data_IF_666611678879
#
_entry.id   IF_666611678879
#
_cell.length_a   1.000
_cell.length_b   1.000
_cell.length_c   1.000
_cell.angle_alpha   90.00
_cell.angle_beta   90.00
_cell.angle_gamma   90.00
#
_symmetry.space_group_name_H-M   'P 1'
#
loop_
_entity.id
_entity.type
_entity.pdbx_description
1 polymer ?
#
# COMPACT_ATOMS: atom_id res chain seq x y z
N UNK A 1 0.32 -5.09 14.99
CA UNK A 1 -0.70 -6.29 14.47
C UNK A 1 -1.62 -5.43 15.04
N UNK A 2 -3.10 -5.81 14.17
CA UNK A 2 -4.36 -4.95 14.22
C UNK A 2 -5.20 -5.47 15.78
N UNK A 3 -5.25 -4.88 16.59
CA UNK A 3 -6.29 -4.95 17.89
C UNK A 3 -7.34 -6.08 17.28
N UNK A 4 -7.66 -7.19 18.41
CA UNK A 4 -8.13 -7.90 17.90
C UNK A 4 -9.65 -6.81 18.46
N UNK A 5 -10.66 -7.02 17.23
CA UNK A 5 -12.19 -6.81 17.65
C UNK A 5 -12.81 -6.79 16.70
N UNK A 6 -14.29 -5.86 16.66
CA UNK A 6 -15.20 -5.83 16.28
C UNK A 6 -15.27 -5.14 14.61
N UNK A 7 -13.92 -4.90 13.78
CA UNK A 7 -13.91 -4.49 12.79
C UNK A 7 -14.17 -4.95 11.77
N UNK A 8 -14.59 -4.56 10.67
CA UNK A 8 -15.33 -5.16 9.46
C UNK A 8 -13.64 -5.82 8.45
N UNK A 9 -13.72 -6.75 7.91
CA UNK A 9 -12.62 -7.39 7.70
C UNK A 9 -11.27 -7.58 8.26
N UNK A 10 -11.25 -7.75 9.27
CA UNK A 10 -10.20 -7.76 10.40
C UNK A 10 -8.91 -8.87 10.25
N UNK A 11 -9.30 -9.98 9.73
CA UNK A 11 -8.19 -11.04 9.32
C UNK A 11 -7.48 -10.49 8.05
N UNK A 12 -8.34 -9.83 6.35
CA UNK A 12 -8.20 -9.00 5.53
C UNK A 12 -7.30 -8.11 6.43
N UNK A 13 -7.41 -7.42 6.68
CA UNK A 13 -6.36 -6.56 7.19
C UNK A 13 -5.28 -6.20 7.81
N UNK A 14 -5.26 -7.44 8.81
CA UNK A 14 -4.02 -8.31 9.41
C UNK A 14 -2.92 -8.31 8.55
N UNK A 15 -3.75 -9.32 7.62
CA UNK A 15 -2.53 -9.79 6.03
C UNK A 15 -2.32 -8.13 5.43
N UNK A 16 -2.91 -7.34 5.37
CA UNK A 16 -2.73 -6.38 4.60
C UNK A 16 -1.47 -5.51 4.81
N UNK A 17 -1.77 -5.12 6.40
CA UNK A 17 -0.68 -4.67 7.16
C UNK A 17 0.35 -5.54 7.43
N UNK A 18 0.52 -6.81 7.86
CA UNK A 18 1.76 -7.68 7.95
C UNK A 18 2.68 -7.51 6.07
N UNK A 19 1.81 -7.54 5.23
CA UNK A 19 2.55 -7.40 3.81
C UNK A 19 2.89 -6.08 3.57
N UNK A 20 2.11 -5.10 3.79
CA UNK A 20 2.78 -3.42 3.89
C UNK A 20 3.69 -2.90 4.62
N UNK A 21 3.89 -3.79 6.03
CA UNK A 21 4.48 -3.09 7.19
C UNK A 21 5.42 -4.29 7.58
N UNK A 22 5.36 -5.52 7.37
CA UNK A 22 6.23 -6.33 7.80
C UNK A 22 6.66 -6.83 6.67
N UNK A 23 6.57 -6.71 5.54
CA UNK A 23 7.51 -6.73 4.51
C UNK A 23 7.99 -5.92 3.56
N UNK A 24 7.03 -5.11 3.00
CA UNK A 24 7.50 -4.41 1.58
C UNK A 24 8.26 -2.89 2.27
N UNK A 25 7.10 -2.60 3.74
CA UNK A 25 8.64 -1.16 4.18
C UNK A 25 10.16 -2.01 4.65
N UNK A 26 10.16 -2.63 5.27
CA UNK A 26 11.42 -3.83 5.33
C UNK A 26 11.90 -3.76 4.02
N UNK A 27 12.09 -4.13 3.17
CA UNK A 27 12.36 -4.64 2.01
C UNK A 27 12.81 -2.97 1.63
N UNK A 28 11.89 -2.38 1.63
CA UNK A 28 12.20 -0.82 0.97
C UNK A 28 13.52 -0.14 1.92
N UNK A 29 13.14 -0.25 2.97
CA UNK A 29 14.14 0.07 4.52
C UNK A 29 15.88 -0.61 4.28
N UNK A 30 15.60 -1.98 3.63
CA UNK A 30 16.91 -2.66 3.10
C UNK A 30 18.07 -1.51 2.14
N UNK A 31 17.14 -1.15 1.26
CA UNK A 31 17.41 -0.10 0.05
C UNK A 31 17.44 1.05 -0.06
N UNK A 32 17.28 1.26 1.05
CA UNK A 32 16.77 3.33 1.37
C UNK A 32 15.64 3.94 0.27
N UNK A 33 15.12 2.83 0.07
CA UNK A 33 14.46 3.18 -0.73
C UNK A 33 12.51 3.39 -0.13
N UNK A 34 12.59 3.87 1.48
CA UNK A 34 11.16 3.80 1.93
C UNK A 34 10.54 5.19 1.38
N UNK A 35 9.48 5.53 0.91
CA UNK A 35 8.73 7.03 0.45
C UNK A 35 7.69 7.28 1.27
N UNK A 36 7.26 6.33 2.43
CA UNK A 36 6.11 6.48 3.21
C UNK A 36 6.37 5.75 4.83
N UNK A 37 6.20 6.61 5.76
CA UNK A 37 6.06 6.00 6.85
C UNK A 37 4.21 5.87 7.50
N UNK A 38 4.14 4.93 8.34
CA UNK A 38 2.70 4.95 9.11
C UNK A 38 2.60 5.84 9.73
N UNK A 39 1.94 7.35 9.86
CA UNK A 39 1.74 8.54 10.76
C UNK A 39 1.04 7.96 12.23
N UNK A 40 1.01 6.71 12.39
CA UNK A 40 0.31 6.33 13.93
C UNK A 40 1.08 6.40 14.48
N UNK A 41 2.83 5.66 14.01
CA UNK A 41 3.91 5.46 14.48
C UNK A 41 5.13 5.60 13.66
N UNK A 42 5.78 7.21 13.80
CA UNK A 42 6.69 7.65 13.60
C UNK A 42 7.73 8.22 13.71
N UNK A 43 8.93 8.19 14.52
CA UNK A 43 10.04 8.79 15.36
C UNK A 43 11.10 9.48 13.85
N UNK A 44 11.16 11.07 14.30
CA UNK A 44 11.98 11.94 13.20
C UNK A 44 12.73 12.49 14.38
N UNK A 45 14.15 12.65 13.49
CA UNK A 45 15.33 13.47 14.51
C UNK A 45 14.68 14.57 14.18
N UNK A 46 14.76 15.64 15.52
CA UNK A 46 14.26 17.32 15.06
C UNK A 46 14.88 18.17 14.14
N UNK A 47 16.34 17.66 13.74
CA UNK A 47 16.92 18.26 13.06
C UNK A 47 16.81 17.77 11.24
N UNK A 48 16.15 16.73 10.98
CA UNK A 48 15.99 16.41 10.08
C UNK A 48 14.66 16.66 9.44
N UNK A 49 13.92 17.00 10.48
CA UNK A 49 12.36 17.87 10.41
C UNK A 49 13.07 19.50 10.47
N UNK A 50 13.53 20.40 10.64
CA UNK A 50 13.57 21.19 10.83
C UNK A 50 14.43 21.69 9.56
N UNK A 51 15.46 20.84 8.80
CA UNK A 51 15.95 21.23 7.87
C UNK A 51 14.58 21.25 6.50
N UNK A 52 13.92 20.18 6.96
CA UNK A 52 12.59 20.30 5.14
C UNK A 52 12.04 21.14 5.22
N UNK A 53 12.26 21.74 7.01
CA UNK A 53 11.09 23.13 6.55
C UNK A 53 9.46 22.65 7.29
N UNK A 54 9.65 21.62 8.26
CA UNK A 54 8.61 21.12 9.12
C UNK A 54 7.22 20.48 8.20
N UNK A 55 6.37 19.65 8.89
CA UNK A 55 5.35 19.06 8.23
C UNK A 55 4.20 20.17 7.64
N UNK A 56 3.80 19.44 6.34
CA UNK A 56 3.36 20.64 5.61
C UNK A 56 1.55 20.17 6.31
N UNK A 57 0.86 21.24 6.23
CA UNK A 57 0.07 21.87 6.48
C UNK A 57 -1.32 21.23 5.48
N UNK A 58 -2.70 21.21 5.59
CA UNK A 58 -3.51 20.87 5.07
C UNK A 58 -3.73 20.39 3.63
N UNK A 59 -2.81 19.28 4.19
CA UNK A 59 -2.66 17.76 2.89
C UNK A 59 -2.99 16.85 3.51
N UNK A 60 -3.44 15.75 2.82
CA UNK A 60 -3.75 14.16 3.26
C UNK A 60 -1.84 13.64 2.52
N UNK A 61 -1.60 12.58 3.71
CA UNK A 61 -0.13 11.93 3.60
C UNK A 61 1.04 12.73 4.26
N UNK A 62 0.86 13.85 5.02
CA UNK A 62 2.05 14.59 5.39
C UNK A 62 2.90 13.95 6.20
N UNK A 63 2.89 12.48 6.46
CA UNK A 63 3.78 11.84 6.91
C UNK A 63 4.61 11.40 5.92
N UNK A 64 4.24 10.76 4.49
CA UNK A 64 4.39 10.47 3.28
C UNK A 64 5.28 11.26 3.27
N UNK A 65 5.01 12.77 2.84
CA UNK A 65 5.87 13.84 2.56
C UNK A 65 7.22 14.09 2.70
N UNK A 66 6.59 14.15 4.32
CA UNK A 66 8.07 14.25 5.69
C UNK A 66 9.03 13.87 4.93
N UNK A 67 8.63 11.99 5.41
CA UNK A 67 9.36 10.68 4.98
C UNK A 67 10.21 10.85 3.81
N UNK A 68 9.44 11.30 2.47
CA UNK A 68 10.14 11.45 1.36
C UNK A 68 11.13 12.80 1.28
N UNK A 69 11.01 13.91 2.05
CA UNK A 69 12.13 14.91 1.59
C UNK A 69 12.84 14.74 2.73
N UNK A 70 12.74 14.48 3.87
CA UNK A 70 13.82 13.70 4.67
C UNK A 70 14.78 13.03 4.00
N UNK A 71 14.38 12.12 3.24
CA UNK A 71 14.88 10.82 2.52
C UNK A 71 16.33 11.43 1.09
N UNK A 72 14.97 12.33 0.70
CA UNK A 72 15.87 13.04 -0.75
C UNK A 72 16.94 14.10 -0.10
N UNK A 73 16.90 14.28 1.46
CA UNK A 73 18.13 15.51 1.73
C UNK A 73 19.39 14.07 2.61
N UNK A 74 19.39 12.97 1.82
CA UNK A 74 20.25 11.83 2.67
C UNK A 74 20.14 11.62 3.62
N UNK A 75 18.88 11.71 4.71
CA UNK A 75 18.70 10.83 6.06
C UNK A 75 18.04 9.75 5.65
N UNK A 76 18.53 8.84 6.00
CA UNK A 76 18.11 7.53 6.12
C UNK A 76 16.95 6.97 6.84
N UNK A 77 16.04 6.58 6.10
CA UNK A 77 14.60 6.32 6.70
C UNK A 77 14.54 4.64 6.93
N UNK A 78 14.28 4.19 8.33
CA UNK A 78 14.40 2.91 8.30
C UNK A 78 12.98 2.52 9.00
N UNK A 79 12.98 0.68 8.57
CA UNK A 79 11.87 0.65 9.83
C UNK A 79 12.77 -0.90 10.66
N UNK A 80 12.35 -0.44 12.13
CA UNK A 80 12.34 -1.69 13.35
C UNK A 80 11.09 -2.61 13.05
N UNK A 81 11.40 -3.99 12.31
CA UNK A 81 10.43 -4.97 12.49
C UNK A 81 10.24 -5.43 13.78
N UNK A 82 11.08 -4.88 15.30
CA UNK A 82 10.91 -5.70 16.43
C UNK A 82 10.21 -4.18 17.20
N UNK A 83 9.75 -3.24 16.61
CA UNK A 83 8.58 -2.62 17.33
C UNK A 83 7.42 -2.67 17.05
N UNK A 84 6.37 -2.68 17.03
CA UNK A 84 5.20 -3.43 17.27
C UNK A 84 4.05 -2.43 18.02
N UNK A 85 3.26 -1.81 17.46
CA UNK A 85 1.84 -1.45 18.19
C UNK A 85 0.61 -1.88 17.56
N UNK A 86 -0.20 -1.47 18.24
CA UNK A 86 -1.34 -2.28 17.65
C UNK A 86 -2.47 -0.77 17.52
N UNK A 87 -3.27 -1.03 16.30
CA UNK A 87 -4.00 -0.44 15.12
C UNK A 87 -5.40 -0.73 15.57
N UNK A 88 -6.03 0.27 15.89
CA UNK A 88 -7.64 0.04 15.62
C UNK A 88 -8.07 0.18 14.17
N UNK A 89 -9.28 -0.55 13.53
CA UNK A 89 -9.69 -0.56 12.48
C UNK A 89 -10.88 0.08 12.19
N UNK A 90 -11.26 0.51 11.57
CA UNK A 90 -12.88 0.91 10.80
C UNK A 90 -13.62 -0.01 11.30
N UNK A 91 -14.65 0.34 12.44
CA UNK A 91 -15.68 -0.58 12.41
C UNK A 91 -16.84 -0.18 11.85
N UNK A 92 -17.25 0.55 11.15
CA UNK A 92 -18.13 1.62 10.08
C UNK A 92 -17.64 0.82 8.22
N UNK A 93 -18.41 0.27 7.40
CA UNK A 93 -18.11 1.18 6.06
C UNK A 93 -17.87 2.33 5.69
N UNK A 94 -18.69 3.30 6.28
CA UNK A 94 -18.35 5.15 5.88
C UNK A 94 -16.96 5.06 6.52
N UNK A 95 -16.46 4.72 7.51
CA UNK A 95 -14.84 4.66 8.51
C UNK A 95 -13.71 4.05 7.27
N UNK A 96 -14.30 3.19 6.70
CA UNK A 96 -13.35 2.13 6.01
C UNK A 96 -13.11 3.23 4.61
N UNK A 97 -14.19 3.61 4.03
CA UNK A 97 -14.13 4.16 3.14
C UNK A 97 -13.79 5.86 2.70
N UNK A 98 -13.57 5.96 3.76
CA UNK A 98 -13.07 7.74 4.23
C UNK A 98 -11.78 7.56 4.47
N UNK A 99 -10.92 6.48 5.04
CA UNK A 99 -9.41 6.41 5.54
C UNK A 99 -9.03 6.18 3.92
N UNK A 100 -9.83 5.10 2.93
CA UNK A 100 -9.25 4.79 2.07
C UNK A 100 -8.89 6.00 1.18
N UNK A 101 -10.16 6.57 1.14
CA UNK A 101 -9.90 7.66 0.49
C UNK A 101 -9.10 8.63 0.55
N UNK A 102 -8.92 9.01 1.64
CA UNK A 102 -7.96 9.61 1.90
C UNK A 102 -6.62 9.36 2.03
N UNK A 103 -5.92 7.87 2.08
CA UNK A 103 -5.03 7.60 1.70
C UNK A 103 -4.83 7.45 -0.22
N UNK A 104 -6.19 7.23 -0.52
CA UNK A 104 -5.70 7.42 -2.42
C UNK A 104 -5.50 8.80 -2.84
N UNK A 105 -6.14 9.92 -2.18
CA UNK A 105 -5.32 10.84 -2.34
C UNK A 105 -4.27 11.60 -2.02
N UNK A 106 -4.06 10.96 -0.85
CA UNK A 106 -2.51 11.24 -0.14
C UNK A 106 -1.22 11.18 -1.25
N UNK A 107 -1.58 9.68 -2.16
CA UNK A 107 -0.52 9.56 -3.03
C UNK A 107 0.04 10.15 -4.04
N UNK A 108 -1.57 10.93 -4.08
CA UNK A 108 -1.35 12.13 -5.52
C UNK A 108 -0.55 13.60 -4.94
N UNK A 109 -1.40 13.73 -3.85
CA UNK A 109 -0.97 15.09 -2.97
C UNK A 109 0.69 14.90 -2.77
N UNK A 110 1.11 14.00 -2.53
CA UNK A 110 2.67 13.78 -1.96
C UNK A 110 3.01 14.06 -3.52
N UNK A 111 2.77 13.38 -4.62
CA UNK A 111 3.08 13.30 -5.96
C UNK A 111 3.40 14.59 -6.82
N UNK A 112 2.23 15.29 -6.36
CA UNK A 112 1.56 16.70 -7.16
C UNK A 112 2.99 17.57 -5.99
N UNK A 113 2.82 17.44 -4.92
CA UNK A 113 4.14 18.74 -4.20
C UNK A 113 5.33 18.72 -4.35
N UNK A 114 6.11 17.50 -4.71
CA UNK A 114 6.99 16.45 -5.23
C UNK A 114 7.28 16.48 -6.35
N UNK A 115 6.86 17.36 -7.32
CA UNK A 115 7.18 17.38 -8.83
C UNK A 115 8.63 17.13 -9.38
N UNK A 116 9.53 17.47 -8.73
CA UNK A 116 10.43 17.76 -8.61
C UNK A 116 11.35 16.36 -8.93
N UNK A 117 11.31 15.54 -7.90
CA UNK A 117 11.90 14.67 -7.47
C UNK A 117 11.14 13.50 -8.60
N UNK A 118 10.15 13.60 -9.46
CA UNK A 118 9.66 13.21 -10.77
C UNK A 118 10.39 13.13 -11.87
N UNK A 119 9.93 14.67 -11.95
CA UNK A 119 10.71 15.13 -13.43
C UNK A 119 12.24 15.40 -13.40
N UNK A 120 12.80 15.97 -11.99
CA UNK A 120 14.45 16.40 -11.85
C UNK A 120 15.43 15.45 -12.24
N UNK A 121 16.77 16.32 -12.79
CA UNK A 121 17.85 14.96 -13.24
C UNK A 121 18.44 14.29 -12.18
N UNK A 122 18.01 14.94 -10.63
CA UNK A 122 18.21 14.46 -9.29
C UNK A 122 18.19 12.60 -9.77
N UNK A 123 19.20 11.68 -9.84
CA UNK A 123 18.96 10.15 -9.39
C UNK A 123 18.02 9.89 -8.27
N UNK A 124 16.90 9.36 -7.72
CA UNK A 124 16.05 9.35 -6.94
C UNK A 124 15.53 7.68 -7.27
N UNK A 125 16.16 7.27 -6.18
CA UNK A 125 14.88 5.75 -6.58
C UNK A 125 13.82 6.15 -5.80
N UNK A 126 13.54 6.58 -4.70
CA UNK A 126 11.94 6.59 -4.36
C UNK A 126 11.04 7.75 -5.13
N UNK A 127 12.00 8.98 -5.90
CA UNK A 127 10.92 9.72 -6.39
C UNK A 127 10.90 8.87 -8.32
N UNK A 128 12.18 8.53 -8.57
CA UNK A 128 12.22 7.79 -9.77
C UNK A 128 11.43 6.45 -10.09
N UNK A 129 11.67 5.32 -9.03
CA UNK A 129 11.16 4.37 -8.98
C UNK A 129 9.91 4.09 -7.93
N UNK A 130 9.72 4.15 -6.78
CA UNK A 130 9.04 4.18 -5.65
C UNK A 130 7.40 4.71 -5.82
N UNK A 131 7.61 6.08 -6.13
CA UNK A 131 6.65 6.57 -6.42
C UNK A 131 5.63 6.99 -7.56
N UNK A 132 6.58 6.49 -8.49
CA UNK A 132 5.51 5.86 -9.72
C UNK A 132 4.90 5.19 -9.82
N UNK A 133 5.66 3.70 -9.00
CA UNK A 133 5.23 2.44 -8.78
C UNK A 133 3.91 2.77 -7.93
N UNK A 134 3.96 3.67 -7.02
CA UNK A 134 3.36 3.83 -5.84
C UNK A 134 1.30 4.34 -6.55
N UNK A 135 1.81 5.18 -7.47
CA UNK A 135 0.98 5.97 -8.00
C UNK A 135 0.29 4.42 -9.20
N UNK A 136 0.77 4.14 -9.92
CA UNK A 136 0.70 2.97 -10.39
C UNK A 136 -0.50 1.70 -10.26
N UNK A 137 0.18 1.29 -8.98
CA UNK A 137 -0.38 0.21 -7.87
C UNK A 137 -1.72 1.28 -7.35
N UNK A 138 -1.79 2.67 -7.52
CA UNK A 138 -2.84 3.03 -7.17
C UNK A 138 -4.38 2.64 -7.96
N UNK A 139 -3.63 3.15 -9.71
CA UNK A 139 -4.61 2.95 -10.73
C UNK A 139 -4.75 0.90 -10.60
N UNK A 140 -4.16 0.73 -10.64
CA UNK A 140 -4.26 -0.61 -10.63
C UNK A 140 -5.53 -1.28 -9.41
N UNK A 141 -5.17 -0.85 -8.34
CA UNK A 141 -6.17 -1.59 -7.48
C UNK A 141 -7.64 -0.86 -7.83
N UNK A 142 -7.50 0.54 -8.28
CA UNK A 142 -8.80 0.69 -8.83
C UNK A 142 -9.76 -0.05 -9.99
N UNK A 143 -8.43 -0.94 -10.56
CA UNK A 143 -9.37 -1.45 -11.96
C UNK A 143 -9.34 -2.79 -11.82
N UNK A 144 -8.90 -3.28 -10.20
CA UNK A 144 -9.14 -4.23 -9.99
C UNK A 144 -10.65 -4.93 -10.01
N UNK A 145 -11.85 -5.11 -9.78
CA UNK A 145 -13.41 -4.72 -10.34
C UNK A 145 -13.97 -4.83 -11.79
N UNK A 146 -13.43 -3.69 -12.46
CA UNK A 146 -13.15 -3.65 -14.12
C UNK A 146 -12.55 -4.84 -14.59
N UNK A 147 -11.35 -5.48 -13.97
CA UNK A 147 -11.12 -6.68 -14.75
C UNK A 147 -11.49 -7.60 -14.57
N UNK A 148 -11.63 -8.16 -12.67
CA UNK A 148 -12.46 -9.18 -12.61
C UNK A 148 -13.58 -9.27 -13.15
N UNK A 149 -14.92 -8.27 -13.30
CA UNK A 149 -15.81 -8.30 -14.64
C UNK A 149 -15.70 -8.84 -15.48
N UNK A 150 -15.05 -8.01 -16.28
CA UNK A 150 -14.44 -8.52 -17.60
C UNK A 150 -13.64 -9.93 -18.01
N UNK A 151 -12.85 -10.59 -17.00
CA UNK A 151 -12.91 -11.91 -17.20
C UNK A 151 -14.01 -13.11 -16.78
N UNK A 152 -15.10 -12.37 -15.92
CA UNK A 152 -16.31 -13.08 -15.70
C UNK A 152 -17.38 -13.59 -17.15
N UNK A 153 -17.17 -11.56 -17.70
CA UNK A 153 -18.13 -11.80 -19.12
C UNK A 153 -17.12 -12.68 -20.19
N UNK A 154 -16.19 -12.55 -20.16
CA UNK A 154 -15.44 -13.17 -20.89
C UNK A 154 -15.65 -14.76 -21.08
N UNK A 155 -15.34 -15.35 -19.81
CA UNK A 155 -15.67 -16.63 -19.43
C UNK A 155 -16.97 -16.98 -20.19
N UNK A 156 -18.05 -16.81 -19.42
CA UNK A 156 -19.04 -16.81 -19.43
C UNK A 156 -19.89 -16.41 -20.58
N UNK A 157 -20.09 -15.36 -21.00
CA UNK A 157 -21.15 -15.04 -22.55
C UNK A 157 -20.07 -15.05 -24.05
N UNK A 158 -18.84 -15.80 -23.81
CA UNK A 158 -18.20 -16.59 -24.92
C UNK A 158 -17.73 -15.31 -25.48
N UNK A 159 -17.22 -14.04 -25.14
CA UNK A 159 -16.50 -13.01 -26.11
C UNK A 159 -14.97 -13.40 -25.91
N UNK A 160 -14.49 -13.98 -26.68
CA UNK A 160 -13.58 -14.67 -27.31
C UNK A 160 -12.56 -13.48 -28.13
N UNK A 161 -12.38 -12.88 -27.54
CA UNK A 161 -11.08 -12.11 -28.50
C UNK A 161 -9.85 -13.00 -28.47
N UNK A 162 -9.44 -12.79 -29.80
CA UNK A 162 -8.13 -13.46 -29.86
C UNK A 162 -7.18 -13.16 -29.06
N UNK A 163 -6.67 -12.75 -28.26
CA UNK A 163 -5.84 -12.84 -27.36
C UNK A 163 -5.07 -13.63 -26.67
N UNK A 164 -3.95 -13.54 -26.36
CA UNK A 164 -3.11 -14.66 -25.79
C UNK A 164 -3.37 -14.42 -24.10
N UNK A 165 -3.58 -13.46 -23.57
CA UNK A 165 -4.22 -13.24 -22.79
C UNK A 165 -4.87 -13.75 -22.01
N UNK A 166 -4.95 -14.79 -21.46
CA UNK A 166 -6.62 -15.75 -20.95
C UNK A 166 -7.08 -15.69 -19.27
N UNK A 167 -8.19 -15.97 -19.10
CA UNK A 167 -8.99 -15.01 -17.84
C UNK A 167 -8.36 -15.40 -16.74
N UNK A 168 -7.38 -16.95 -17.06
CA UNK A 168 -6.75 -17.51 -15.81
C UNK A 168 -6.07 -16.89 -15.49
N UNK A 169 -4.68 -16.16 -16.30
CA UNK A 169 -3.83 -15.10 -16.27
C UNK A 169 -4.26 -13.70 -15.78
N UNK A 170 -5.39 -13.59 -16.09
CA UNK A 170 -5.79 -12.19 -15.39
C UNK A 170 -6.34 -12.77 -13.71
N UNK A 171 -6.84 -13.49 -13.51
CA UNK A 171 -7.23 -14.15 -12.31
C UNK A 171 -5.98 -13.93 -11.22
N UNK A 172 -4.30 -14.90 -11.79
CA UNK A 172 -3.67 -15.32 -11.16
C UNK A 172 -3.12 -13.78 -10.75
N UNK A 173 -3.03 -12.81 -11.84
CA UNK A 173 -2.01 -11.79 -11.74
C UNK A 173 -2.94 -10.66 -10.75
N UNK A 174 -4.51 -10.31 -11.00
CA UNK A 174 -4.83 -9.46 -10.56
C UNK A 174 -5.48 -10.27 -8.82
N UNK A 175 -5.87 -11.57 -8.39
CA UNK A 175 -5.63 -12.27 -7.10
C UNK A 175 -5.04 -13.16 -6.61
N UNK A 176 -4.29 -13.91 -7.86
CA UNK A 176 -2.72 -14.94 -6.83
C UNK A 176 -2.12 -14.06 -6.66
N UNK A 177 -1.40 -13.76 -7.57
CA UNK A 177 -0.37 -13.05 -6.75
C UNK A 177 -0.66 -11.94 -5.56
N UNK A 178 -1.12 -11.52 -5.66
CA UNK A 178 -1.37 -10.17 -4.06
C UNK A 178 -1.78 -11.54 -3.04
N UNK A 179 -2.31 -12.41 -2.95
CA UNK A 179 -2.81 -13.44 -2.07
C UNK A 179 -1.27 -14.40 -1.61
N UNK A 180 -0.31 -14.44 -2.65
CA UNK A 180 0.67 -15.68 -2.56
C UNK A 180 1.62 -14.59 -1.60
N UNK A 181 1.60 -13.04 -2.57
CA UNK A 181 2.73 -12.32 -1.56
C UNK A 181 2.24 -12.05 -0.01
N UNK A 182 0.96 -12.47 0.50
CA UNK A 182 0.52 -12.14 1.70
C UNK A 182 0.32 -13.22 2.35
N UNK A 183 0.32 -14.39 1.82
CA UNK A 183 0.78 -15.66 2.44
C UNK A 183 1.82 -15.53 2.29
N UNK A 184 3.44 -15.31 1.90
CA UNK A 184 4.46 -15.32 1.97
C UNK A 184 4.73 -14.25 3.00
N UNK A 185 4.08 -13.26 2.96
CA UNK A 185 4.20 -12.23 4.03
C UNK A 185 4.05 -12.28 5.81
N UNK A 186 3.43 -12.97 5.91
CA UNK A 186 2.71 -13.88 6.98
C UNK A 186 3.60 -15.07 7.26
N UNK A 187 4.12 -15.89 6.51
CA UNK A 187 5.28 -16.82 7.06
C UNK A 187 6.20 -15.95 6.90
N UNK A 188 7.19 -14.78 6.66
CA UNK A 188 8.23 -14.41 6.77
C UNK A 188 8.34 -13.90 7.99
N UNK A 189 7.01 -13.17 8.59
CA UNK A 189 7.14 -12.96 10.16
C UNK A 189 6.68 -13.60 10.96
N UNK A 190 6.71 -15.45 10.84
CA UNK A 190 6.08 -16.17 11.70
C UNK A 190 4.59 -16.16 12.42
N UNK A 191 4.04 -15.51 11.05
CA UNK A 191 2.80 -15.07 11.15
C UNK A 191 1.29 -16.54 11.30
N UNK A 192 2.32 -17.95 10.86
CA UNK A 192 1.23 -18.84 10.57
C UNK A 192 -0.57 -18.87 10.44
N UNK A 193 -0.57 -18.50 11.72
CA UNK A 193 -2.51 -18.33 12.14
C UNK A 193 -3.01 -16.92 11.33
N UNK A 194 -2.27 -15.99 10.52
CA UNK A 194 -2.75 -15.05 9.90
C UNK A 194 -2.98 -15.98 8.05
N UNK A 195 -2.72 -17.05 7.62
CA UNK A 195 -3.02 -17.16 6.84
C UNK A 195 -4.81 -17.88 6.77
N UNK A 196 -5.25 -17.82 7.34
CA UNK A 196 -6.75 -18.62 7.73
C UNK A 196 -7.75 -17.32 7.23
N UNK A 197 -7.17 -15.90 7.35
CA UNK A 197 -7.57 -14.95 6.49
C UNK A 197 -7.60 -14.21 5.38
N UNK A 198 -6.73 -15.52 4.47
CA UNK A 198 -6.64 -15.10 2.74
C UNK A 198 -7.63 -15.45 2.02
N UNK A 199 -8.60 -16.21 2.16
CA UNK A 199 -10.01 -16.16 1.21
C UNK A 199 -10.69 -14.94 1.75
N UNK A 200 -11.00 -14.05 3.50
CA UNK A 200 -11.51 -12.70 3.50
C UNK A 200 -10.25 -11.48 2.66
N UNK A 201 -8.97 -12.11 2.84
CA UNK A 201 -8.24 -11.03 1.83
C UNK A 201 -8.45 -10.77 0.63
N UNK A 202 -8.72 -12.21 -0.22
CA UNK A 202 -9.26 -12.31 -1.44
C UNK A 202 -10.49 -11.21 -1.59
N UNK A 203 -11.40 -11.21 -0.96
CA UNK A 203 -12.61 -10.77 -1.11
C UNK A 203 -12.62 -9.35 -0.71
N UNK A 204 -11.75 -8.94 0.49
CA UNK A 204 -11.49 -7.36 0.43
C UNK A 204 -10.90 -7.10 -0.47
N UNK A 205 -9.75 -7.86 -1.15
CA UNK A 205 -9.20 -6.91 -2.42
C UNK A 205 -10.06 -6.69 -3.08
N UNK A 206 -11.34 -6.82 -3.72
CA UNK A 206 -12.61 -6.29 -4.03
C UNK A 206 -13.54 -5.39 -3.74
N UNK A 207 -14.05 -5.51 -2.72
CA UNK A 207 -14.31 -4.19 -1.57
C UNK A 207 -13.45 -3.55 -1.88
N UNK A 208 -12.19 -3.63 -1.49
CA UNK A 208 -11.46 -2.07 -1.92
C UNK A 208 -11.17 -1.48 -3.09
N UNK A 209 -11.40 -1.96 -3.71
CA UNK A 209 -11.42 -1.72 -4.87
C UNK A 209 -12.30 -0.89 -5.60
N UNK A 210 -13.42 -1.07 -4.36
CA UNK A 210 -15.15 -0.28 -5.13
C UNK A 210 -14.84 0.94 -4.28
N UNK A 211 -14.35 0.56 -2.99
CA UNK A 211 -14.11 2.16 -1.87
C UNK A 211 -12.81 2.72 -2.26
#
# INVERSE_FOLDING_TARGET
PIAPGTGKFDRARNLETLLKHGYYQVAYGAVDAIVGVPGMLAVYRTEAVRNVGGFTGGMNGEDTDMSLRIGEMGFRVVVDPTITYVSEVPASWKHLREQRMRWFRSVYHVSSRNRDYLDGWMPSVRGKIILPFMLLNSGRRAMTVPLVIFGVLYYFVGFNPQSPLTVQAVFAVVLGAPALMAAFAALANGRIGALIGLPEYIAFRLVRSYL
#
